data_IF_808014573156
#
_entry.id   IF_808014573156
#
_cell.length_a   1.000
_cell.length_b   1.000
_cell.length_c   1.000
_cell.angle_alpha   90.00
_cell.angle_beta   90.00
_cell.angle_gamma   90.00
#
_symmetry.space_group_name_H-M   'P 1'
#
loop_
_entity.id
_entity.type
_entity.pdbx_description
1 polymer ?
#
# COMPACT_ATOMS: atom_id res chain seq x y z
N UNK A 1 -5.82 -5.08 8.93
CA UNK A 1 -6.29 -4.12 8.91
C UNK A 1 -7.72 -3.76 7.93
N UNK A 2 -8.72 -3.00 8.35
CA UNK A 2 -9.31 -2.42 7.71
C UNK A 2 -9.45 -1.18 6.82
N UNK A 3 -9.88 -1.40 5.68
CA UNK A 3 -9.47 -0.05 4.71
C UNK A 3 -10.97 0.66 4.01
N UNK A 4 -11.41 1.76 4.23
CA UNK A 4 -12.33 2.56 3.77
C UNK A 4 -12.14 3.45 2.88
N UNK A 5 -12.26 3.09 1.36
CA UNK A 5 -12.43 4.03 0.61
C UNK A 5 -13.33 4.92 0.38
N UNK A 6 -13.70 6.35 0.05
CA UNK A 6 -14.70 7.15 0.09
C UNK A 6 -14.60 8.42 -1.09
N UNK A 7 -15.59 9.06 -1.57
CA UNK A 7 -15.42 10.28 -1.96
C UNK A 7 -14.86 11.00 -0.69
N UNK A 8 -14.30 12.13 -0.83
CA UNK A 8 -14.58 13.39 0.24
C UNK A 8 -15.50 14.31 -0.15
N UNK A 9 -15.90 15.50 0.84
CA UNK A 9 -16.91 16.17 0.38
C UNK A 9 -16.17 17.33 -0.88
N UNK A 10 -14.82 17.35 -0.83
CA UNK A 10 -13.90 17.93 -2.29
C UNK A 10 -13.85 17.48 -3.67
N UNK A 11 -14.46 16.29 -3.59
CA UNK A 11 -14.81 15.26 -4.97
C UNK A 11 -13.37 14.76 -5.04
N UNK A 12 -12.34 14.20 -4.22
CA UNK A 12 -10.80 13.65 -4.32
C UNK A 12 -11.62 12.48 -3.61
N UNK A 13 -10.58 11.17 -3.73
CA UNK A 13 -11.06 9.76 -2.76
C UNK A 13 -10.41 10.28 -1.84
N UNK A 14 -10.45 9.62 -0.37
CA UNK A 14 -10.28 9.76 0.98
C UNK A 14 -9.54 7.89 1.40
N UNK A 15 -8.72 7.91 2.23
CA UNK A 15 -8.48 6.02 2.37
C UNK A 15 -8.58 6.41 4.19
N UNK A 16 -9.93 5.92 4.73
CA UNK A 16 -9.76 5.63 6.34
C UNK A 16 -9.25 4.05 6.72
N UNK A 17 -8.32 4.32 7.30
CA UNK A 17 -7.87 3.19 7.80
C UNK A 17 -7.52 2.59 9.40
N UNK A 18 -8.52 1.68 9.34
CA UNK A 18 -8.04 1.06 10.79
C UNK A 18 -6.84 0.27 11.47
N UNK A 19 -6.35 0.39 11.81
CA UNK A 19 -5.57 -0.07 12.44
C UNK A 19 -5.63 -1.21 13.40
N UNK A 20 -4.39 -2.39 13.42
CA UNK A 20 -4.66 -3.16 14.70
C UNK A 20 -4.50 -2.66 15.82
N UNK A 21 -3.52 -1.75 16.19
CA UNK A 21 -3.10 -0.69 17.38
C UNK A 21 -4.24 -0.47 18.07
N UNK A 22 -5.48 0.04 17.09
CA UNK A 22 -6.26 0.94 17.47
C UNK A 22 -6.07 2.50 17.28
N UNK A 23 -5.31 2.82 16.12
CA UNK A 23 -5.11 4.23 15.81
C UNK A 23 -5.88 3.79 14.23
N UNK A 24 -6.70 5.31 13.95
CA UNK A 24 -7.19 5.48 12.50
C UNK A 24 -6.52 6.60 11.97
N UNK A 25 -6.02 6.44 11.15
CA UNK A 25 -5.51 6.98 9.49
C UNK A 25 -6.26 8.00 8.94
N UNK A 26 -6.35 8.73 8.31
CA UNK A 26 -6.76 9.39 7.10
C UNK A 26 -5.43 9.47 6.08
N UNK A 27 -5.78 8.48 5.30
CA UNK A 27 -4.58 8.89 3.92
C UNK A 27 -5.63 9.99 2.57
N UNK A 28 -5.43 11.24 2.75
CA UNK A 28 -5.98 11.80 1.30
C UNK A 28 -5.42 11.63 -0.06
N UNK A 29 -6.22 11.01 -0.83
CA UNK A 29 -5.96 10.86 -2.31
C UNK A 29 -5.79 12.01 -3.32
N UNK A 30 -4.83 11.59 -3.74
CA UNK A 30 -4.04 13.17 -4.68
C UNK A 30 -4.39 13.46 -6.10
N UNK A 31 -5.35 12.20 -6.99
CA UNK A 31 -6.03 12.40 -7.70
C UNK A 31 -7.41 12.93 -8.03
N UNK A 32 -7.82 14.05 -8.21
CA UNK A 32 -9.19 13.95 -8.92
C UNK A 32 -9.12 13.90 -10.43
N UNK A 33 -8.56 13.67 -11.08
CA UNK A 33 -8.31 13.61 -12.63
C UNK A 33 -8.82 12.35 -13.35
N UNK A 34 -8.22 10.97 -12.75
CA UNK A 34 -8.82 9.46 -12.89
C UNK A 34 -9.96 9.05 -12.27
N UNK A 35 -10.54 8.13 -12.64
CA UNK A 35 -12.23 7.61 -12.66
C UNK A 35 -11.86 6.67 -11.40
N UNK A 36 -10.35 6.09 -12.00
CA UNK A 36 -9.85 4.95 -10.45
C UNK A 36 -9.08 5.68 -9.28
N UNK A 37 -9.28 5.72 -8.12
CA UNK A 37 -8.42 5.95 -7.06
C UNK A 37 -7.16 5.48 -7.17
N UNK A 38 -6.14 6.34 -6.70
CA UNK A 38 -4.51 5.81 -6.83
C UNK A 38 -4.60 4.85 -5.90
N UNK A 39 -4.49 5.30 -4.68
CA UNK A 39 -4.54 4.51 -3.80
C UNK A 39 -5.26 3.07 -3.54
N UNK A 40 -6.66 3.09 -4.58
CA UNK A 40 -7.13 1.70 -4.55
C UNK A 40 -6.05 0.99 -5.60
N UNK A 41 -5.84 1.06 -6.40
CA UNK A 41 -4.66 0.42 -7.35
C UNK A 41 -3.46 -0.52 -6.50
N UNK A 42 -3.16 0.71 -5.60
CA UNK A 42 -1.72 0.20 -4.89
C UNK A 42 -2.62 -0.95 -3.62
N UNK A 43 -3.79 -0.72 -3.21
CA UNK A 43 -4.08 -1.84 -2.32
C UNK A 43 -4.19 -3.06 -3.01
N UNK A 44 -5.30 -3.16 -4.20
CA UNK A 44 -5.08 -4.17 -5.34
C UNK A 44 -4.13 -4.72 -5.81
N UNK A 45 -2.94 -4.00 -6.08
CA UNK A 45 -2.10 -4.42 -6.79
C UNK A 45 -0.59 -5.15 -5.66
N UNK A 46 -0.45 -4.61 -4.37
CA UNK A 46 0.38 -5.10 -3.57
C UNK A 46 -0.25 -6.26 -2.93
N UNK A 47 -1.75 -5.95 -2.50
CA UNK A 47 -2.68 -7.52 -1.97
C UNK A 47 -1.98 -8.41 -3.14
N UNK A 48 -2.12 -8.61 -4.28
CA UNK A 48 -2.36 -9.64 -5.30
C UNK A 48 -0.64 -10.03 -5.19
N UNK A 49 0.39 -9.43 -5.23
CA UNK A 49 1.79 -9.77 -5.41
C UNK A 49 2.41 -9.96 -3.66
N UNK A 50 1.53 -10.24 -3.18
CA UNK A 50 1.99 -10.08 -1.90
C UNK A 50 3.16 -9.16 -1.43
N UNK A 51 2.75 -8.51 -1.40
CA UNK A 51 4.25 -6.84 -1.23
C UNK A 51 4.00 -6.52 -0.05
N UNK A 52 4.11 -7.01 1.42
CA UNK A 52 4.06 -6.21 2.43
C UNK A 52 5.02 -5.12 2.64
N UNK A 53 6.33 -4.90 1.79
CA UNK A 53 6.87 -3.51 1.72
C UNK A 53 6.23 -2.50 1.41
N UNK A 54 4.83 -2.82 0.69
CA UNK A 54 4.36 -1.51 0.18
C UNK A 54 3.70 -0.62 0.84
N UNK A 55 2.79 0.46 0.57
CA UNK A 55 1.93 1.56 1.15
C UNK A 55 1.46 1.17 2.25
N UNK A 56 0.24 -0.21 1.95
CA UNK A 56 -0.65 -0.74 3.13
C UNK A 56 0.10 -1.69 3.95
N UNK A 57 0.90 -2.44 3.55
CA UNK A 57 1.66 -3.08 4.55
C UNK A 57 2.71 -2.26 5.52
N UNK A 58 3.28 -1.26 5.03
CA UNK A 58 3.95 -0.33 5.77
C UNK A 58 2.96 0.26 6.83
N UNK A 59 1.69 0.89 6.45
CA UNK A 59 0.77 1.36 7.04
C UNK A 59 0.50 0.39 8.47
N UNK A 60 0.29 -0.68 7.56
CA UNK A 60 -0.40 -1.80 8.62
C UNK A 60 0.66 -1.91 10.08
N UNK A 61 1.68 -2.30 9.38
CA UNK A 61 3.50 -2.27 10.88
C UNK A 61 3.60 -0.88 11.41
N UNK A 62 3.03 0.42 10.94
CA UNK A 62 2.68 1.30 11.64
C UNK A 62 3.73 2.30 11.05
N UNK A 63 3.77 2.05 9.58
CA UNK A 63 4.25 3.69 9.41
C UNK A 63 2.80 4.71 9.11
N UNK A 64 3.18 5.91 8.87
CA UNK A 64 2.50 6.62 8.46
C UNK A 64 3.49 8.27 7.90
N UNK A 65 2.61 8.14 6.19
CA UNK A 65 3.15 8.76 5.72
C UNK A 65 3.14 10.50 5.76
N UNK A 66 3.69 11.04 5.23
CA UNK A 66 3.81 12.94 5.59
C UNK A 66 2.69 13.58 5.28
N UNK A 67 1.82 12.97 4.28
CA UNK A 67 0.27 13.49 4.03
C UNK A 67 -0.64 12.77 4.66
N UNK A 68 -0.73 11.89 5.84
CA UNK A 68 -1.56 11.04 6.16
C UNK A 68 -2.14 11.55 7.92
N UNK A 69 -2.98 12.02 8.07
CA UNK A 69 -3.66 12.20 9.44
C UNK A 69 -4.47 11.15 10.39
N UNK A 70 -4.05 11.30 11.64
CA UNK A 70 -4.21 10.56 12.78
C UNK A 70 -5.37 11.05 13.02
N UNK A 71 -6.92 10.30 12.73
CA UNK A 71 -8.09 10.63 13.29
C UNK A 71 -8.13 10.47 14.38
N UNK A 72 -8.07 9.17 14.87
CA UNK A 72 -8.29 9.21 16.89
C UNK A 72 -7.25 7.74 17.08
N UNK A 73 -7.41 7.57 17.83
CA UNK A 73 -6.49 6.28 18.71
C UNK A 73 -5.54 7.42 19.81
N UNK A 74 -4.75 6.74 20.28
CA UNK A 74 -3.45 7.26 20.93
C UNK A 74 -2.13 6.39 20.45
N UNK A 75 -1.79 7.41 19.52
CA UNK A 75 -0.34 6.41 18.84
C UNK A 75 0.78 6.27 20.08
N UNK A 76 1.70 5.54 20.30
CA UNK A 76 2.74 5.10 20.74
C UNK A 76 3.39 6.15 20.95
N UNK A 77 4.25 5.82 22.33
CA UNK A 77 4.75 7.32 22.50
C UNK A 77 6.10 7.31 21.38
N UNK A 78 6.21 6.55 20.86
CA UNK A 78 7.76 5.56 19.87
C UNK A 78 7.17 6.01 18.56
N UNK A 79 5.64 6.21 18.02
CA UNK A 79 5.36 5.85 16.81
C UNK A 79 5.71 6.75 15.98
N UNK A 80 6.48 7.97 15.90
CA UNK A 80 7.69 8.56 14.99
C UNK A 80 8.21 8.07 14.51
N UNK A 81 9.36 7.31 15.57
CA UNK A 81 10.68 6.69 15.03
C UNK A 81 10.62 5.43 14.67
N UNK A 82 9.33 4.56 15.12
CA UNK A 82 8.94 3.33 14.59
C UNK A 82 8.69 3.90 12.95
N UNK A 83 7.45 4.36 12.95
CA UNK A 83 7.04 5.13 11.34
C UNK A 83 8.61 5.18 10.47
N UNK A 84 9.41 5.84 10.88
CA UNK A 84 10.89 6.47 10.21
C UNK A 84 11.32 4.88 10.23
N UNK A 85 11.68 4.26 10.68
CA UNK A 85 12.33 3.07 10.62
C UNK A 85 11.43 1.89 9.20
N UNK A 86 10.48 1.82 9.42
CA UNK A 86 9.17 1.34 8.41
C UNK A 86 9.44 1.76 7.31
N UNK A 87 9.45 3.03 7.26
CA UNK A 87 9.58 3.87 5.67
C UNK A 87 11.16 3.41 5.15
N UNK A 88 12.29 3.88 6.15
CA UNK A 88 13.40 3.62 6.12
C UNK A 88 13.82 2.41 5.60
N UNK A 89 13.33 1.08 5.93
CA UNK A 89 13.86 0.07 5.54
C UNK A 89 13.52 -0.20 4.09
N UNK A 90 11.47 -0.10 3.94
CA UNK A 90 11.10 -0.45 2.69
C UNK A 90 10.79 0.66 1.66
N UNK A 91 12.04 1.43 1.71
CA UNK A 91 12.14 2.32 0.75
C UNK A 91 12.08 2.01 -0.75
N UNK A 92 12.52 1.10 -0.59
CA UNK A 92 13.08 0.23 -2.49
C UNK A 92 11.83 -0.62 -2.61
N UNK A 93 10.94 -1.08 -2.09
CA UNK A 93 9.73 -2.22 -1.83
C UNK A 93 8.78 -0.80 -1.72
N UNK A 94 8.79 0.20 -1.64
CA UNK A 94 7.85 1.71 -1.67
C UNK A 94 7.69 2.35 -3.03
N UNK A 95 9.31 2.39 -3.62
CA UNK A 95 9.10 2.73 -4.87
C UNK A 95 9.26 1.59 -5.93
N UNK A 96 9.34 0.37 -5.47
CA UNK A 96 8.69 -0.59 -6.98
C UNK A 96 6.91 -0.60 -6.66
N UNK A 97 6.35 -0.42 -5.46
CA UNK A 97 4.77 -0.29 -5.17
C UNK A 97 4.25 0.59 -5.89
N UNK A 98 4.92 1.98 -5.92
CA UNK A 98 4.50 2.92 -6.98
C UNK A 98 4.56 2.31 -8.32
N UNK A 99 5.16 1.99 -8.80
CA UNK A 99 5.89 1.99 -10.24
C UNK A 99 4.49 0.93 -10.98
N UNK A 100 4.81 0.04 -9.57
CA UNK A 100 3.73 -1.65 -10.23
C UNK A 100 2.27 -1.22 -10.72
N UNK A 101 2.41 -0.66 -8.91
CA UNK A 101 0.52 0.04 -9.06
C UNK A 101 0.05 1.05 -10.26
N UNK A 102 1.07 1.98 -10.42
CA UNK A 102 0.52 2.88 -11.34
C UNK A 102 0.61 2.66 -13.18
N UNK A 103 1.40 0.94 -13.32
CA UNK A 103 1.12 0.52 -14.49
C UNK A 103 -0.63 -0.07 -14.60
N UNK A 104 -0.66 -0.78 -13.30
CA UNK A 104 -2.13 -1.81 -13.18
C UNK A 104 -3.37 -0.95 -12.99
N UNK A 105 -2.94 0.77 -12.28
CA UNK A 105 -4.01 1.82 -12.26
C UNK A 105 -4.27 2.00 -14.00
N UNK A 106 -2.97 2.58 -14.59
CA UNK A 106 -2.61 2.69 -15.93
C UNK A 106 -3.85 2.12 -16.85
N UNK A 107 -3.48 0.53 -16.69
CA UNK A 107 -3.90 -0.35 -17.41
C UNK A 107 -5.97 -0.19 -17.45
N UNK A 108 -6.45 -0.13 -15.98
CA UNK A 108 -7.83 -0.34 -16.13
C UNK A 108 -8.22 1.26 -16.05
N UNK A 109 -7.18 2.46 -15.47
CA UNK A 109 -8.06 3.36 -15.98
C UNK A 109 -8.48 3.71 -17.50
N UNK A 110 -7.30 3.01 -18.73
CA UNK A 110 -7.51 3.83 -20.31
C UNK A 110 -7.86 2.58 -20.55
N UNK A 111 -8.57 0.89 -19.81
CA UNK A 111 -9.38 0.63 -20.55
C UNK A 111 -8.43 -0.74 -21.31
N UNK A 112 -7.22 -0.84 -21.07
CA UNK A 112 -6.38 -1.91 -21.68
C UNK A 112 -6.03 -2.87 -20.92
N UNK A 113 -6.68 -3.78 -20.26
CA UNK A 113 -6.14 -4.28 -19.10
C UNK A 113 -5.49 -5.39 -19.55
N UNK A 114 -5.24 -6.14 -20.93
CA UNK A 114 -4.94 -7.05 -21.46
C UNK A 114 -3.47 -6.79 -21.83
N UNK A 115 -3.00 -5.40 -21.49
CA UNK A 115 -1.69 -5.00 -21.37
C UNK A 115 -0.92 -4.90 -20.40
N UNK A 116 -1.57 -5.02 -19.41
CA UNK A 116 -0.96 -4.64 -17.99
C UNK A 116 0.24 -5.42 -17.58
N UNK A 117 0.42 -6.96 -18.44
CA UNK A 117 1.41 -8.01 -18.06
C UNK A 117 2.62 -7.10 -18.83
N UNK A 118 2.42 -6.71 -20.05
CA UNK A 118 4.10 -6.03 -20.62
C UNK A 118 4.13 -4.84 -20.11
N UNK A 119 3.24 -4.32 -19.33
CA UNK A 119 3.45 -2.55 -18.94
C UNK A 119 4.30 -2.99 -17.78
N UNK A 120 3.86 -3.76 -17.19
CA UNK A 120 4.61 -4.28 -15.54
C UNK A 120 5.68 -4.77 -15.49
N UNK A 121 6.01 -5.96 -17.12
CA UNK A 121 7.26 -6.55 -17.19
C UNK A 121 8.31 -5.24 -17.75
N UNK A 122 7.80 -4.11 -18.24
CA UNK A 122 8.67 -3.22 -19.12
C UNK A 122 9.05 -2.58 -17.79
N UNK A 123 8.14 -2.22 -17.18
CA UNK A 123 8.18 -1.13 -15.73
C UNK A 123 9.66 -1.97 -14.87
N UNK A 124 9.27 -3.34 -14.52
CA UNK A 124 10.94 -4.31 -13.88
C UNK A 124 11.57 -3.90 -15.12
N UNK A 125 11.91 -4.33 -15.61
CA UNK A 125 13.10 -4.51 -16.39
C UNK A 125 14.49 -3.17 -16.55
N UNK A 126 12.94 -1.82 -16.64
CA UNK A 126 13.46 -0.84 -16.56
C UNK A 126 14.33 -0.21 -15.50
N UNK A 127 14.26 -1.35 -14.47
CA UNK A 127 15.00 -1.11 -12.88
C UNK A 127 16.25 -2.28 -12.62
N UNK A 128 16.34 -2.83 -14.08
CA UNK A 128 17.48 -3.52 -14.45
C UNK A 128 17.83 -4.80 -13.58
N UNK A 129 16.35 -5.25 -12.96
CA UNK A 129 16.51 -6.70 -12.19
C UNK A 129 15.97 -7.71 -13.16
N UNK A 130 16.30 -9.06 -12.93
CA UNK A 130 16.02 -10.35 -13.83
C UNK A 130 14.76 -10.23 -14.34
N UNK A 131 14.01 -11.87 -14.58
CA UNK A 131 13.19 -11.88 -14.16
C UNK A 131 12.00 -10.99 -13.44
N UNK A 132 10.55 -10.65 -13.69
CA UNK A 132 9.86 -10.15 -12.92
C UNK A 132 9.41 -11.14 -11.94
N UNK A 133 9.32 -11.04 -10.00
CA UNK A 133 8.79 -11.99 -9.36
C UNK A 133 7.42 -12.46 -9.77
N UNK A 134 6.41 -11.70 -10.34
CA UNK A 134 5.31 -11.82 -10.55
C UNK A 134 5.01 -12.78 -12.04
N UNK A 135 3.77 -13.69 -12.09
CA UNK A 135 3.48 -14.08 -13.37
C UNK A 135 2.60 -13.24 -13.96
N UNK A 136 2.41 -13.68 -15.05
CA UNK A 136 1.28 -13.08 -15.85
C UNK A 136 -0.17 -13.32 -15.24
N UNK A 137 -0.49 -14.25 -14.83
CA UNK A 137 -1.85 -14.39 -14.22
C UNK A 137 -1.59 -13.96 -12.83
N UNK A 138 -0.65 -13.15 -12.57
CA UNK A 138 -0.94 -12.68 -11.08
C UNK A 138 -1.33 -11.11 -11.44
N UNK A 139 -0.43 -10.85 -12.65
CA UNK A 139 -1.08 -9.29 -12.99
C UNK A 139 -2.52 -9.00 -13.53
N UNK A 140 -2.71 -10.30 -13.95
CA UNK A 140 -4.42 -9.91 -14.69
C UNK A 140 -5.37 -10.12 -13.28
N UNK A 141 -4.83 -10.76 -12.44
CA UNK A 141 -5.33 -10.86 -10.71
C UNK A 141 -5.77 -9.38 -10.45
N UNK A 142 -4.42 -8.73 -10.33
CA UNK A 142 -4.63 -7.19 -9.79
C UNK A 142 -5.64 -7.00 -10.67
N UNK A 143 -5.14 -7.28 -11.90
CA UNK A 143 -6.15 -6.01 -12.82
C UNK A 143 -7.46 -6.23 -12.30
N UNK A 144 -7.85 -7.24 -12.21
CA UNK A 144 -9.35 -7.95 -12.11
C UNK A 144 -9.83 -7.31 -11.27
N UNK A 145 -8.89 -7.58 -9.59
CA UNK A 145 -9.64 -6.67 -8.32
C UNK A 145 -9.56 -5.63 -8.46
N UNK A 146 -8.71 -4.47 -9.02
CA UNK A 146 -8.97 -3.15 -9.38
C UNK A 146 -9.71 -2.76 -9.64
N UNK A 147 -10.22 -3.78 -11.04
CA UNK A 147 -11.53 -3.19 -11.59
C UNK A 147 -12.69 -3.56 -11.06
N UNK A 148 -12.82 -4.39 -10.22
CA UNK A 148 -13.97 -5.07 -9.32
C UNK A 148 -14.09 -4.07 -8.35
N UNK A 149 -13.08 -3.47 -7.43
CA UNK A 149 -13.28 -2.40 -6.37
C UNK A 149 -13.74 -0.52 -7.26
N UNK A 150 -13.16 -0.35 -8.15
CA UNK A 150 -13.01 0.60 -8.75
C UNK A 150 -14.74 0.75 -9.54
N UNK A 151 -15.41 -0.36 -9.70
CA UNK A 151 -17.05 -0.41 -9.89
C UNK A 151 -17.52 -0.15 -8.70
N UNK A 152 -17.22 -0.89 -7.84
CA UNK A 152 -17.82 -0.83 -6.63
C UNK A 152 -18.02 0.41 -6.29
N UNK A 153 -16.48 1.29 -5.95
CA UNK A 153 -16.69 2.55 -6.10
C UNK A 153 -17.29 3.51 -6.31
N UNK A 154 -17.16 3.12 -7.82
CA UNK A 154 -18.33 4.19 -9.08
C UNK A 154 -19.49 3.94 -8.42
N UNK A 155 -20.10 2.86 -8.11
CA UNK A 155 -21.37 2.58 -7.85
C UNK A 155 -22.03 3.14 -6.63
N UNK A 156 -21.08 2.69 -5.56
CA UNK A 156 -21.73 3.23 -4.23
C UNK A 156 -20.85 4.40 -3.69
N UNK A 157 -19.74 5.03 -4.03
CA UNK A 157 -19.31 6.29 -3.59
C UNK A 157 -18.11 6.09 -2.56
N UNK A 158 -18.03 4.23 -2.20
CA UNK A 158 -17.49 4.36 -1.18
C UNK A 158 -17.13 2.85 -1.13
N UNK A 159 -15.84 2.15 -0.60
CA UNK A 159 -15.15 0.79 -0.62
C UNK A 159 -14.74 0.19 0.37
N UNK A 160 -15.33 -0.73 1.31
CA UNK A 160 -14.47 -1.29 2.44
C UNK A 160 -13.87 -2.66 1.45
N UNK A 161 -12.20 -2.45 2.22
CA UNK A 161 -11.25 -3.75 2.10
C UNK A 161 -10.92 -4.45 3.16
N UNK A 162 -10.46 -5.16 2.90
CA UNK A 162 -9.85 -5.97 4.44
C UNK A 162 -8.04 -6.01 3.70
N UNK A 163 -7.31 -5.52 4.56
CA UNK A 163 -6.24 -5.97 4.67
C UNK A 163 -5.45 -7.09 5.15
N UNK A 164 -4.81 -8.12 4.65
CA UNK A 164 -4.38 -9.11 4.85
C UNK A 164 -3.40 -9.01 6.50
N UNK A 165 -3.46 -9.86 7.71
CA UNK A 165 -2.75 -9.90 8.89
C UNK A 165 -1.02 -10.45 8.13
N UNK A 166 -1.02 -11.04 7.51
CA UNK A 166 0.24 -11.59 7.04
C UNK A 166 0.69 -10.73 6.01
N UNK A 167 0.55 -10.09 5.22
CA UNK A 167 1.17 -8.87 4.87
C UNK A 167 1.46 -7.67 5.30
N UNK A 168 2.03 -7.69 6.56
CA UNK A 168 2.56 -6.30 7.18
C UNK A 168 4.23 -6.53 7.17
N UNK A 169 4.48 -5.37 6.98
CA UNK A 169 5.96 -5.08 6.92
C UNK A 169 6.76 -5.58 7.65
N UNK A 170 7.29 -5.95 7.86
CA UNK A 170 8.45 -6.13 8.82
C UNK A 170 9.44 -5.37 9.20
N UNK A 171 9.31 -4.75 11.01
CA UNK A 171 9.19 -3.84 11.84
C UNK A 171 10.96 -4.15 12.02
N UNK A 172 12.35 -3.32 11.55
CA UNK A 172 13.41 -3.67 12.28
C UNK A 172 13.34 -3.29 13.61
N UNK A 173 14.25 -3.90 14.14
CA UNK A 173 14.58 -3.52 15.36
C UNK A 173 15.27 -2.31 15.77
N UNK A 174 14.12 -1.72 17.23
CA UNK A 174 15.50 -0.51 17.53
C UNK A 174 16.78 -0.73 17.71
N UNK A 175 17.32 -0.05 16.97
CA UNK A 175 18.81 0.00 17.32
C UNK A 175 19.30 0.48 18.42
N UNK A 176 20.21 -0.43 19.41
CA UNK A 176 20.62 -0.06 20.83
C UNK A 176 20.01 -1.06 21.81
N UNK A 177 19.74 -1.76 22.09
CA UNK A 177 19.64 -2.88 23.05
C UNK A 177 21.39 -3.76 23.17
N UNK A 178 22.44 -3.34 23.41
CA UNK A 178 23.41 -4.26 23.78
C UNK A 178 22.70 -5.19 24.69
N UNK A 179 22.56 -6.33 24.05
CA UNK A 179 22.41 -7.71 25.48
C UNK A 179 23.36 -7.59 25.97
N UNK A 180 23.18 -7.23 27.31
CA UNK A 180 24.43 -7.23 28.21
C UNK A 180 24.98 -8.77 27.86
N UNK A 181 26.11 -9.23 27.46
CA UNK A 181 26.86 -9.83 28.01
C UNK A 181 27.12 -10.69 29.44
N UNK A 182 25.85 -11.40 30.10
CA UNK A 182 25.79 -11.98 31.13
C UNK A 182 27.20 -12.12 31.99
N UNK A 183 27.86 -11.80 32.61
CA UNK A 183 29.26 -12.50 33.11
C UNK A 183 29.24 -13.60 33.97
N UNK A 184 29.98 -14.79 33.53
CA UNK A 184 29.96 -15.87 34.09
C UNK A 184 30.93 -15.42 35.36
N UNK A 185 30.25 -15.53 36.47
CA UNK A 185 30.77 -15.91 38.05
C UNK A 185 31.31 -17.20 37.74
#
# INVERSE_FOLDING_TARGET
MLVVFAHSTTGSTVATLHRADGVILQLPGYDRKYRVPHDLAHFATERTFEMSGGVFGSIAAGAVFSNMRVLSGRPRHDAALRSKRVLDAHKESLSLAEVIAGMVHHAVETGIPEQAPALARKAWESRGAGDPPWTDEQVAEAVRLLSELAADFEAQGQVRATWPDHLIAPTPPARGIRRGRRGRT
#
